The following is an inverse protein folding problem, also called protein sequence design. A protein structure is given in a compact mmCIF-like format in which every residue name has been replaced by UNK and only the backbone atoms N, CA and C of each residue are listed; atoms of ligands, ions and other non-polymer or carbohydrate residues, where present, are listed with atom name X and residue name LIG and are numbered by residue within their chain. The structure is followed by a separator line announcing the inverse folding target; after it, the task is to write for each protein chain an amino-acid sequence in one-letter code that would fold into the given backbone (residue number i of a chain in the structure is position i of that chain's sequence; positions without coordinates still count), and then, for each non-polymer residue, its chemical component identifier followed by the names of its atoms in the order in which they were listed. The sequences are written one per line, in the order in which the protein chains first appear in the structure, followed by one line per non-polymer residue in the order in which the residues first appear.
data_IF_793867086775
#
_entry.id   IF_793867086775
#
_cell.length_a   1.000
_cell.length_b   1.000
_cell.length_c   1.000
_cell.angle_alpha   90.00
_cell.angle_beta   90.00
_cell.angle_gamma   90.00
#
_symmetry.space_group_name_H-M   'P 1'
#
loop_
_entity.id
_entity.type
_entity.pdbx_description
1 polymer ?
#
# COMPACT_ATOMS: atom_id res chain seq x y z
N UNK A 1 16.03 0.72 7.25
CA UNK A 1 15.09 1.13 8.13
C UNK A 1 15.18 0.03 9.60
N UNK A 2 14.11 0.42 10.07
CA UNK A 2 13.93 -0.21 11.69
C UNK A 2 13.09 -1.34 12.26
N UNK A 3 13.54 -2.65 11.28
CA UNK A 3 13.76 -3.79 11.92
C UNK A 3 13.80 -4.04 13.32
N UNK A 4 15.69 -3.42 13.57
CA UNK A 4 16.10 -3.68 14.73
C UNK A 4 15.48 -2.77 15.93
N UNK A 5 14.98 -1.11 15.77
CA UNK A 5 14.34 -0.52 16.66
C UNK A 5 12.99 -1.21 17.41
N UNK A 6 12.27 -1.96 16.02
CA UNK A 6 10.82 -2.08 16.31
C UNK A 6 10.90 -3.63 16.75
N UNK A 7 12.08 -4.50 16.89
CA UNK A 7 11.82 -6.19 17.06
C UNK A 7 10.76 -7.09 16.60
N UNK A 8 10.80 -6.26 15.50
CA UNK A 8 9.35 -7.11 14.70
C UNK A 8 10.25 -7.42 13.49
N UNK A 9 10.33 -8.19 13.17
CA UNK A 9 10.60 -8.43 11.43
C UNK A 9 9.30 -8.77 10.14
N UNK A 10 9.73 -8.20 9.74
CA UNK A 10 8.70 -7.88 8.14
C UNK A 10 9.42 -8.65 7.40
N UNK A 11 9.19 -9.44 6.78
CA UNK A 11 9.24 -10.89 5.91
C UNK A 11 9.35 -9.96 4.89
N UNK A 12 7.94 -9.52 4.65
CA UNK A 12 7.75 -8.95 3.50
C UNK A 12 8.99 -7.82 2.76
N UNK A 13 9.44 -7.11 3.82
CA UNK A 13 10.75 -6.21 3.59
C UNK A 13 12.09 -6.64 3.20
N UNK A 14 12.30 -8.12 3.68
CA UNK A 14 13.23 -9.01 3.65
C UNK A 14 13.55 -9.68 2.47
N UNK A 15 12.55 -9.95 1.99
CA UNK A 15 11.97 -10.56 0.44
C UNK A 15 11.80 -9.88 -0.66
N UNK A 16 11.17 -8.18 -0.27
CA UNK A 16 11.64 -7.76 -1.49
C UNK A 16 12.74 -7.28 -1.18
N UNK A 17 13.65 -7.00 -0.07
CA UNK A 17 15.49 -6.13 -0.32
C UNK A 17 16.12 -8.34 -0.77
N UNK A 18 15.94 -8.96 -0.78
CA UNK A 18 16.21 -10.13 -1.16
C UNK A 18 16.16 -10.11 -3.45
N UNK A 19 14.88 -9.95 -3.29
CA UNK A 19 14.77 -9.69 -4.79
C UNK A 19 15.43 -8.26 -5.73
N UNK A 20 15.64 -7.52 -4.51
CA UNK A 20 16.65 -6.02 -5.62
C UNK A 20 17.85 -6.76 -5.30
N UNK A 21 18.55 -7.08 -4.51
CA UNK A 21 19.64 -7.44 -4.43
C UNK A 21 20.04 -8.52 -5.29
N UNK A 22 19.27 -9.58 -5.60
CA UNK A 22 19.58 -10.77 -6.74
C UNK A 22 19.06 -10.44 -8.17
N UNK A 23 18.52 -9.07 -8.45
CA UNK A 23 18.00 -8.32 -9.38
C UNK A 23 16.74 -9.25 -10.09
N UNK A 24 15.85 -9.40 -9.03
CA UNK A 24 14.75 -10.58 -9.31
C UNK A 24 13.72 -10.16 -9.80
N UNK A 25 12.61 -10.51 -10.59
CA UNK A 25 11.10 -10.30 -10.84
C UNK A 25 10.05 -10.57 -10.38
N UNK A 26 8.95 -10.29 -10.18
CA UNK A 26 8.18 -11.25 -9.42
C UNK A 26 6.53 -11.16 -10.88
N UNK A 27 6.64 -12.33 -11.60
CA UNK A 27 5.04 -12.47 -12.01
C UNK A 27 3.78 -12.29 -11.00
N UNK A 28 3.14 -11.06 -12.07
CA UNK A 28 1.77 -10.91 -11.40
C UNK A 28 1.12 -10.91 -12.14
N UNK A 29 -0.50 -11.70 -11.95
CA UNK A 29 -1.45 -12.45 -12.52
C UNK A 29 -1.92 -10.68 -13.37
N UNK A 30 -2.77 -10.80 -14.54
CA UNK A 30 -3.27 -10.20 -15.27
C UNK A 30 -4.45 -9.83 -14.48
N UNK A 31 -5.34 -10.87 -14.02
CA UNK A 31 -6.30 -10.43 -13.65
C UNK A 31 -6.69 -10.89 -11.71
N UNK A 32 -6.98 -10.36 -11.16
CA UNK A 32 -7.42 -10.42 -9.52
C UNK A 32 -7.90 -11.88 -9.10
N UNK A 33 -6.86 -12.56 -8.08
CA UNK A 33 -7.06 -13.83 -7.90
C UNK A 33 -7.51 -14.37 -6.48
N UNK A 34 -7.42 -12.89 -5.80
CA UNK A 34 -7.27 -12.62 -4.66
C UNK A 34 -8.31 -11.75 -3.93
N UNK A 35 -9.73 -12.03 -2.50
CA UNK A 35 -9.89 -11.01 -2.23
C UNK A 35 -9.43 -10.87 -0.35
N UNK A 36 -8.73 -9.57 -0.32
CA UNK A 36 -8.82 -8.80 0.63
C UNK A 36 -9.52 -9.03 1.75
N UNK A 37 -9.64 -9.77 2.68
CA UNK A 37 -9.95 -10.09 3.57
C UNK A 37 -10.01 -9.38 5.31
N UNK A 38 -8.64 -8.59 4.91
CA UNK A 38 -7.63 -7.88 6.09
C UNK A 38 -8.27 -6.66 6.51
N UNK A 39 -8.97 -6.33 5.74
CA UNK A 39 -9.68 -4.89 6.15
C UNK A 39 -10.93 -4.54 7.11
N UNK A 40 -10.19 -4.82 8.36
CA UNK A 40 -11.31 -4.66 9.78
C UNK A 40 -10.60 -3.42 10.36
N UNK A 41 -11.43 -3.76 11.68
CA UNK A 41 -10.73 -2.67 12.76
C UNK A 41 -9.35 -2.73 13.29
N UNK A 42 -8.62 -3.92 13.16
CA UNK A 42 -7.63 -3.81 13.76
C UNK A 42 -6.60 -4.10 12.48
N UNK A 43 -6.84 -3.63 11.68
CA UNK A 43 -5.80 -3.60 10.39
C UNK A 43 -5.14 -2.47 10.48
N UNK A 44 -3.53 -3.19 9.89
CA UNK A 44 -2.17 -1.82 9.77
C UNK A 44 -2.58 -1.09 9.76
N UNK A 45 -2.96 -0.37 8.39
CA UNK A 45 -3.13 0.48 7.06
C UNK A 45 -4.71 0.83 7.17
N UNK A 46 -5.54 0.18 7.34
CA UNK A 46 -6.92 1.02 7.03
C UNK A 46 -7.82 -0.08 7.73
N UNK A 47 -9.04 1.09 8.47
CA UNK A 47 -9.97 -0.11 9.24
C UNK A 47 -11.06 -0.04 8.78
N UNK A 48 -11.39 1.20 7.70
CA UNK A 48 -12.94 0.92 7.16
C UNK A 48 -12.36 0.85 5.62
N UNK A 49 -13.11 0.56 4.90
CA UNK A 49 -12.92 0.74 3.11
C UNK A 49 -13.79 1.93 3.00
N UNK A 50 -14.60 2.59 4.22
CA UNK A 50 -15.09 4.14 3.77
C UNK A 50 -14.26 4.83 3.54
N UNK A 51 -13.43 4.99 4.69
CA UNK A 51 -12.59 6.13 4.71
C UNK A 51 -11.07 6.19 3.58
N UNK A 52 -11.30 4.50 3.01
CA UNK A 52 -10.64 4.56 2.17
C UNK A 52 -10.55 5.58 0.62
N UNK A 53 -9.48 6.06 0.00
CA UNK A 53 -9.68 6.96 -1.30
C UNK A 53 -9.81 6.08 -2.43
N UNK A 54 -11.09 6.17 -3.37
CA UNK A 54 -11.87 5.32 -4.23
C UNK A 54 -10.55 4.82 -5.25
N UNK A 55 -9.62 5.24 -5.35
CA UNK A 55 -8.43 4.59 -6.29
C UNK A 55 -8.05 3.27 -5.61
N UNK A 56 -7.63 3.43 -4.14
CA UNK A 56 -7.15 2.24 -3.35
C UNK A 56 -8.39 1.33 -3.00
N UNK A 57 -9.49 1.64 -2.75
CA UNK A 57 -10.48 0.71 -2.16
C UNK A 57 -10.70 0.12 -3.75
N UNK A 58 -11.05 0.35 -4.74
CA UNK A 58 -11.20 -0.37 -5.72
C UNK A 58 -9.92 -1.42 -6.02
N UNK A 59 -8.96 -1.45 -5.56
CA UNK A 59 -7.75 -2.60 -5.41
C UNK A 59 -8.19 -3.34 -4.67
N UNK A 60 -8.71 -3.11 -3.80
CA UNK A 60 -9.32 -4.16 -2.42
C UNK A 60 -10.47 -4.68 -2.62
N UNK A 61 -11.23 -4.31 -3.27
CA UNK A 61 -12.82 -4.58 -3.93
C UNK A 61 -12.92 -5.25 -5.07
N UNK A 62 -11.80 -5.40 -5.88
CA UNK A 62 -12.05 -6.52 -7.22
C UNK A 62 -12.70 -7.57 -7.23
N UNK A 63 -13.16 -7.68 -8.13
CA UNK A 63 -13.97 -9.07 -8.04
C UNK A 63 -12.79 -10.11 -8.50
N UNK A 64 -12.71 -11.50 -8.11
CA UNK A 64 -11.67 -12.41 -8.04
C UNK A 64 -12.11 -12.93 -9.27
N UNK A 65 -11.56 -13.25 -10.05
CA UNK A 65 -11.30 -13.97 -11.55
C UNK A 65 -10.96 -15.05 -11.46
N UNK A 66 -11.20 -16.34 -11.66
CA UNK A 66 -10.44 -17.57 -12.04
C UNK A 66 -9.36 -17.47 -12.99
N UNK A 67 -8.59 -18.15 -12.47
CA UNK A 67 -7.60 -18.20 -13.97
C UNK A 67 -7.91 -19.66 -14.92
N UNK A 68 -8.01 -19.53 -16.25
CA UNK A 68 -8.31 -20.75 -17.04
C UNK A 68 -6.49 -21.71 -17.01
N UNK A 69 -6.64 -22.53 -17.42
CA UNK A 69 -5.34 -23.46 -17.46
C UNK A 69 -5.20 -24.14 -18.90
N UNK A 70 -3.87 -24.15 -19.28
CA UNK A 70 -2.95 -23.78 -18.96
C UNK A 70 -2.14 -22.20 -19.26
N UNK A 71 -1.62 -21.60 -18.17
CA UNK A 71 -1.39 -20.73 -17.97
C UNK A 71 -0.16 -19.70 -18.84
N UNK A 72 -0.22 -18.82 -19.31
CA UNK A 72 0.42 -17.92 -20.47
C UNK A 72 1.13 -16.88 -19.82
N UNK A 73 2.37 -17.71 -20.09
CA UNK A 73 3.54 -16.93 -19.24
C UNK A 73 4.00 -15.54 -20.09
N UNK A 74 4.38 -14.58 -19.86
CA UNK A 74 5.30 -13.67 -20.58
C UNK A 74 6.70 -14.39 -21.37
N UNK A 75 6.69 -13.74 -22.73
CA UNK A 75 8.04 -14.69 -23.75
C UNK A 75 9.50 -14.25 -23.11
N UNK A 76 9.40 -12.77 -21.88
CA UNK A 76 10.25 -12.74 -22.07
C UNK A 76 10.28 -12.67 -20.05
N UNK A 77 11.28 -12.60 -19.78
CA UNK A 77 11.86 -12.32 -18.22
C UNK A 77 12.19 -10.84 -18.06
N UNK A 78 11.40 -9.41 -18.63
CA UNK A 78 11.96 -8.57 -18.25
C UNK A 78 10.74 -7.89 -17.27
N UNK A 79 10.96 -6.62 -16.92
CA UNK A 79 10.25 -5.40 -16.42
C UNK A 79 8.99 -4.88 -16.98
N UNK A 80 8.04 -5.37 -16.91
CA UNK A 80 6.70 -4.19 -17.58
C UNK A 80 6.99 -2.79 -16.83
N UNK A 81 7.59 -2.31 -17.23
CA UNK A 81 7.71 -0.83 -16.97
C UNK A 81 6.62 -0.03 -17.21
N UNK A 82 5.54 0.29 -18.17
CA UNK A 82 4.52 0.71 -17.89
C UNK A 82 3.27 0.06 -16.89
N UNK A 83 3.63 -1.04 -16.69
CA UNK A 83 2.53 -1.40 -15.58
C UNK A 83 3.17 -1.40 -14.13
N UNK A 84 4.19 -1.01 -13.74
CA UNK A 84 5.00 -0.97 -12.25
C UNK A 84 4.45 0.66 -12.30
N UNK A 85 4.80 1.71 -13.66
CA UNK A 85 4.55 2.86 -13.20
C UNK A 85 2.58 3.13 -13.07
N UNK A 86 2.34 2.37 -13.59
CA UNK A 86 0.59 2.51 -13.24
C UNK A 86 0.52 1.74 -11.76
N UNK A 87 1.16 0.81 -11.22
CA UNK A 87 1.29 0.57 -9.92
C UNK A 87 1.58 1.72 -8.80
N UNK A 88 2.70 2.37 -9.13
CA UNK A 88 3.44 3.19 -8.12
C UNK A 88 2.34 4.91 -8.05
N UNK A 89 1.59 4.93 -9.29
CA UNK A 89 0.97 6.03 -9.42
C UNK A 89 -0.10 5.91 -8.77
N UNK A 90 -0.75 4.61 -8.58
CA UNK A 90 -1.97 4.01 -7.57
C UNK A 90 -2.21 4.03 -6.49
N UNK A 91 -1.31 3.48 -5.75
CA UNK A 91 -0.31 3.80 -4.62
C UNK A 91 0.32 4.77 -4.10
N UNK A 92 0.51 5.96 -4.69
CA UNK A 92 1.18 7.46 -4.31
C UNK A 92 2.31 7.09 -4.70
N UNK A 93 3.25 6.02 -4.43
CA UNK A 93 4.53 5.94 -4.46
C UNK A 93 5.18 6.46 -5.73
N UNK A 94 6.31 7.76 -5.37
CA UNK A 94 7.28 8.67 -6.21
C UNK A 94 6.28 9.76 -6.17
N UNK A 95 5.16 9.41 -6.36
CA UNK A 95 4.22 10.52 -6.52
C UNK A 95 4.20 11.70 -5.62
N UNK A 96 4.49 12.62 -4.97
CA UNK A 96 4.07 13.21 -3.51
C UNK A 96 2.54 14.05 -3.74
N UNK A 97 2.06 14.51 -5.19
CA UNK A 97 0.97 15.34 -5.35
C UNK A 97 -0.04 14.55 -4.66
N UNK A 98 -0.05 13.08 -5.64
CA UNK A 98 -1.09 12.09 -5.58
C UNK A 98 -1.44 11.59 -4.33
N UNK A 99 -0.02 11.59 -3.49
CA UNK A 99 -0.18 10.92 -1.69
C UNK A 99 -0.97 12.59 -1.37
N UNK A 100 -0.39 13.69 -1.38
CA UNK A 100 -1.20 14.59 -0.75
C UNK A 100 -3.07 14.60 -0.79
N UNK A 101 -2.92 14.15 -2.25
CA UNK A 101 -4.17 14.44 -2.57
C UNK A 101 -5.19 13.16 -1.60
N UNK A 102 -4.67 11.99 -1.65
CA UNK A 102 -5.09 11.25 -0.88
C UNK A 102 -5.30 11.35 0.36
N UNK A 103 -4.06 12.07 0.67
CA UNK A 103 -4.50 12.63 2.42
C UNK A 103 -5.81 13.61 2.53
N UNK A 104 -5.52 14.39 1.66
CA UNK A 104 -7.50 15.68 1.91
C UNK A 104 -8.17 14.25 1.59
N UNK A 105 -8.63 13.51 0.45
CA UNK A 105 -9.81 12.39 0.79
C UNK A 105 -9.96 11.48 2.05
N UNK A 106 -8.92 11.41 2.43
CA UNK A 106 -8.80 10.65 3.62
C UNK A 106 -9.60 11.19 4.92
N UNK A 107 -8.82 12.94 5.03
CA UNK A 107 -9.31 13.62 6.18
C UNK A 107 -10.48 14.09 6.32
N UNK A 108 -11.32 14.30 4.72
CA UNK A 108 -12.76 14.54 4.56
C UNK A 108 -13.60 13.21 4.41
N UNK A 109 -13.40 12.48 4.28
CA UNK A 109 -14.07 11.13 4.66
C UNK A 109 -14.38 10.68 6.03
N UNK A 110 -12.83 11.07 6.59
CA UNK A 110 -13.09 10.69 7.91
C UNK A 110 -14.02 11.78 8.73
N UNK A 111 -13.98 13.28 8.30
CA UNK A 111 -14.66 13.98 8.70
C UNK A 111 -16.22 13.77 8.71
N UNK A 112 -16.57 13.32 7.67
CA UNK A 112 -18.21 13.23 6.98
C UNK A 112 -18.62 11.89 7.50
N UNK A 113 -18.08 10.26 8.32
CA UNK A 113 -18.00 9.59 8.92
C UNK A 113 -17.93 9.61 10.23
N UNK A 114 -17.89 11.23 10.33
CA UNK A 114 -17.01 11.22 12.26
C UNK A 114 -16.02 10.17 12.71
N UNK A 115 -15.25 9.74 12.16
CA UNK A 115 -14.66 9.54 12.76
C UNK A 115 -13.24 10.33 13.42
N UNK A 116 -13.20 11.26 13.91
CA UNK A 116 -12.53 11.81 14.98
C UNK A 116 -11.23 11.23 15.45
N UNK A 117 -11.49 10.47 16.08
CA UNK A 117 -10.17 9.72 16.73
C UNK A 117 -9.08 9.70 15.73
N UNK A 118 -9.41 9.17 14.41
CA UNK A 118 -8.43 8.95 13.40
C UNK A 118 -8.13 10.32 12.50
N UNK A 119 -8.40 10.86 13.06
CA UNK A 119 -8.34 12.33 12.36
C UNK A 119 -7.15 12.93 13.47
N UNK A 120 -7.02 12.91 14.69
CA UNK A 120 -6.72 13.14 15.74
C UNK A 120 -5.43 12.25 15.86
N UNK A 121 -5.37 11.14 15.30
CA UNK A 121 -4.40 10.34 15.29
C UNK A 121 -3.11 10.71 14.04
N UNK A 122 -3.88 10.09 13.34
CA UNK A 122 -3.21 11.34 11.43
C UNK A 122 -2.52 12.42 11.39
N UNK A 123 -3.03 13.00 12.56
CA UNK A 123 -2.43 14.56 12.88
C UNK A 123 -0.95 14.14 13.97
N UNK A 124 -1.53 13.66 14.82
CA UNK A 124 -0.39 13.53 15.71
C UNK A 124 1.02 12.60 14.98
N UNK A 125 0.69 12.07 14.18
CA UNK A 125 1.91 11.04 13.72
C UNK A 125 2.17 11.86 12.68
N UNK A 126 2.03 13.13 11.95
CA UNK A 126 1.77 13.73 11.13
C UNK A 126 2.84 14.89 11.51
N UNK A 127 2.64 15.58 12.58
CA UNK A 127 3.40 16.43 13.80
C UNK A 127 4.19 15.69 14.23
N UNK A 128 4.38 14.70 14.64
CA UNK A 128 5.69 13.96 15.22
C UNK A 128 6.95 13.80 13.82
N UNK A 129 6.21 13.43 12.68
CA UNK A 129 7.18 13.63 11.20
C UNK A 129 7.86 14.94 11.48
N UNK A 130 7.12 16.09 11.31
CA UNK A 130 7.92 17.16 11.37
C UNK A 130 8.32 18.09 11.90
N UNK A 131 7.97 17.53 13.63
CA UNK A 131 8.96 18.32 14.51
C UNK A 131 9.91 17.17 15.27
N UNK A 132 9.27 15.80 15.12
CA UNK A 132 10.24 14.96 15.70
C UNK A 132 11.68 14.45 15.02
N UNK A 133 12.26 15.56 15.71
CA UNK A 133 14.18 15.50 15.88
C UNK A 133 14.15 14.20 15.94
N UNK A 134 14.51 13.36 15.11
CA UNK A 134 15.05 11.79 14.99
C UNK A 134 16.51 12.23 15.47
N UNK A 135 16.72 11.33 17.19
CA UNK A 135 18.07 11.35 17.95
C UNK A 135 18.39 10.37 17.19
N UNK A 136 19.09 10.17 16.54
CA UNK A 136 20.43 9.27 15.82
C UNK A 136 21.14 9.18 17.07
N UNK A 137 20.64 8.27 17.79
CA UNK A 137 21.95 7.62 18.75
C UNK A 137 22.01 5.96 18.32
#
# INVERSE_FOLDING_TARGET
ADHKASGKAYYETIFWASMLLNSGVAIMPTRNQINNIGVIEDSTHFSTLNTMPAALRRIFTMKRIEQSFPLTHPPHIIEHVAFKERVYRRHAWGHPWIKTRYAFIELWLNLRHGHFKQIGRSMAKRIRMWFGTEKHR
#
